data_IF_992815746557
#
_entry.id   IF_992815746557
#
_cell.length_a   1.000
_cell.length_b   1.000
_cell.length_c   1.000
_cell.angle_alpha   90.00
_cell.angle_beta   90.00
_cell.angle_gamma   90.00
#
_symmetry.space_group_name_H-M   'P 1'
#
loop_
_entity.id
_entity.type
_entity.pdbx_description
1 polymer ?
#
# COMPACT_ATOMS: atom_id res chain seq x y z
N UNK A 1 18.18 -10.50 -21.41
CA UNK A 1 17.22 -9.58 -21.18
C UNK A 1 17.42 -9.52 -19.70
N UNK A 2 17.07 -8.06 -19.63
CA UNK A 2 16.85 -7.92 -18.02
C UNK A 2 15.41 -8.45 -17.74
N UNK A 3 15.65 -8.91 -16.96
CA UNK A 3 14.82 -9.64 -16.02
C UNK A 3 13.36 -8.38 -15.55
N UNK A 4 12.39 -8.44 -15.26
CA UNK A 4 11.44 -7.50 -15.53
C UNK A 4 10.57 -7.72 -13.80
N UNK A 5 10.70 -6.95 -12.74
CA UNK A 5 10.41 -6.73 -12.02
C UNK A 5 9.39 -6.35 -10.90
N UNK A 6 8.03 -6.56 -10.55
CA UNK A 6 6.81 -5.83 -10.16
C UNK A 6 7.50 -6.08 -8.22
N UNK A 7 6.35 -4.39 -8.01
CA UNK A 7 6.58 -3.74 -6.69
C UNK A 7 5.57 -3.86 -6.40
N UNK A 8 4.95 -4.49 -5.33
CA UNK A 8 3.72 -4.16 -4.77
C UNK A 8 3.66 -3.79 -3.44
N UNK A 9 3.44 -2.23 -3.28
CA UNK A 9 3.40 -1.69 -2.10
C UNK A 9 1.86 -1.82 -1.00
N UNK A 10 1.54 -2.37 -0.02
CA UNK A 10 0.00 -2.62 0.52
C UNK A 10 -0.12 -1.12 1.04
N UNK A 11 -1.31 -0.69 1.97
CA UNK A 11 -1.69 0.37 2.27
C UNK A 11 -1.52 0.26 4.00
N UNK A 12 -1.17 1.22 4.85
CA UNK A 12 -0.67 0.88 5.93
C UNK A 12 -0.47 2.32 6.35
N UNK A 13 -0.93 3.62 6.09
CA UNK A 13 -0.28 5.40 6.69
C UNK A 13 1.02 5.10 7.12
N UNK A 14 0.92 5.87 8.56
CA UNK A 14 2.94 5.62 9.21
C UNK A 14 3.78 4.33 8.87
N UNK A 15 2.50 3.07 8.69
CA UNK A 15 3.65 2.10 8.48
C UNK A 15 4.35 1.71 6.80
N UNK A 16 3.84 2.58 6.62
CA UNK A 16 4.93 2.59 5.10
C UNK A 16 6.19 3.15 5.34
N UNK A 17 6.56 3.61 6.46
CA UNK A 17 7.89 3.64 6.69
C UNK A 17 8.89 2.67 6.56
N UNK A 18 8.42 1.25 6.91
CA UNK A 18 8.76 -0.19 6.37
C UNK A 18 8.73 -0.40 5.29
N UNK A 19 7.87 0.07 4.53
CA UNK A 19 8.20 -0.21 3.08
C UNK A 19 9.27 0.55 2.55
N UNK A 20 9.69 1.78 2.87
CA UNK A 20 10.73 2.76 2.40
C UNK A 20 12.34 2.07 3.04
N UNK A 21 12.27 1.70 4.07
CA UNK A 21 12.98 0.46 4.83
C UNK A 21 13.84 -0.53 3.49
N UNK A 22 12.61 -1.73 3.52
CA UNK A 22 12.53 -2.56 2.98
C UNK A 22 12.73 -2.76 1.74
N UNK A 23 12.65 -2.10 0.85
CA UNK A 23 12.50 -0.88 -0.62
C UNK A 23 14.27 -0.54 -0.68
N UNK A 24 14.46 0.20 0.06
CA UNK A 24 15.82 0.68 0.26
C UNK A 24 17.22 -0.62 -0.03
N UNK A 25 17.09 -1.94 1.33
CA UNK A 25 17.63 -2.84 1.42
C UNK A 25 17.35 -3.50 -0.05
N UNK A 26 16.46 -3.60 -0.58
CA UNK A 26 16.20 -4.22 -1.87
C UNK A 26 16.92 -3.85 -2.89
N UNK A 27 16.70 -2.71 -3.31
CA UNK A 27 17.87 -1.64 -4.32
C UNK A 27 19.16 -1.60 -4.10
N UNK A 28 19.41 -1.18 -2.82
CA UNK A 28 20.55 -0.85 -3.03
C UNK A 28 21.89 -2.16 -2.46
N UNK A 29 21.15 -3.17 -1.49
CA UNK A 29 22.12 -3.95 -1.58
C UNK A 29 21.85 -5.35 -1.94
N UNK A 30 20.59 -5.75 -2.82
CA UNK A 30 20.10 -6.50 -3.60
C UNK A 30 19.97 -6.64 -5.28
N UNK A 31 20.17 -5.14 -5.56
CA UNK A 31 20.41 -4.98 -7.03
C UNK A 31 19.22 -4.73 -7.49
N UNK A 32 17.83 -4.78 -6.95
CA UNK A 32 16.23 -4.60 -7.67
C UNK A 32 16.76 -3.54 -8.02
N UNK A 33 15.87 -3.89 -9.74
CA UNK A 33 15.29 -2.49 -10.45
C UNK A 33 13.63 -2.88 -10.13
N UNK A 34 12.88 -1.96 -10.49
CA UNK A 34 11.68 -1.71 -10.33
C UNK A 34 10.56 -1.31 -11.57
N UNK A 35 10.49 -2.20 -12.70
CA UNK A 35 9.72 -1.84 -13.57
C UNK A 35 8.21 -1.72 -13.84
N UNK A 36 7.30 -2.36 -12.94
CA UNK A 36 6.13 -1.97 -12.61
C UNK A 36 5.99 -1.73 -11.09
N UNK A 37 5.23 -0.84 -10.66
CA UNK A 37 4.59 -0.77 -9.22
C UNK A 37 3.39 -0.22 -9.51
N UNK A 38 2.95 -1.01 -8.17
CA UNK A 38 1.23 -1.15 -7.61
C UNK A 38 1.29 -0.52 -6.42
N UNK A 39 0.64 0.11 -6.15
CA UNK A 39 0.17 0.99 -4.91
C UNK A 39 -0.83 1.47 -4.12
N UNK A 40 -1.41 0.81 -2.91
CA UNK A 40 -2.54 1.41 -2.46
C UNK A 40 -2.18 2.36 -1.23
N UNK A 41 -2.87 3.87 -0.49
CA UNK A 41 -2.47 4.32 0.79
C UNK A 41 -1.28 4.82 0.77
N UNK A 42 -1.02 4.61 1.54
CA UNK A 42 1.11 5.40 1.69
C UNK A 42 1.89 4.60 0.65
N UNK A 43 1.36 2.93 -0.11
CA UNK A 43 1.68 2.18 -0.76
C UNK A 43 1.82 2.95 -2.17
N UNK A 44 1.02 4.08 -2.38
CA UNK A 44 0.79 4.83 -3.75
C UNK A 44 1.33 5.98 -3.73
N UNK A 45 1.94 6.52 -1.99
CA UNK A 45 2.48 7.46 -1.98
C UNK A 45 4.04 6.95 -2.27
N UNK A 46 4.59 5.90 -1.81
CA UNK A 46 5.98 5.73 -1.91
C UNK A 46 5.94 5.09 -3.62
N UNK A 47 5.42 4.59 -4.05
CA UNK A 47 5.19 4.13 -5.39
C UNK A 47 4.95 4.93 -6.16
N UNK A 48 4.90 6.27 -6.02
CA UNK A 48 4.94 7.26 -7.14
C UNK A 48 6.34 7.99 -6.66
N UNK A 49 7.43 7.84 -5.61
CA UNK A 49 7.80 8.39 -5.30
C UNK A 49 9.50 7.31 -6.09
N UNK A 50 8.95 6.12 -6.10
CA UNK A 50 10.09 4.85 -6.20
C UNK A 50 9.60 5.13 -7.53
N UNK A 51 8.60 4.97 -8.72
CA UNK A 51 8.52 5.32 -10.03
C UNK A 51 9.13 6.60 -10.65
N UNK A 52 9.38 7.58 -10.12
CA UNK A 52 10.03 8.86 -10.37
C UNK A 52 11.34 9.14 -9.85
N UNK A 53 12.11 7.71 -9.37
CA UNK A 53 13.29 7.60 -8.93
C UNK A 53 13.84 8.28 -7.86
N UNK A 54 12.74 9.14 -7.21
CA UNK A 54 13.29 9.98 -5.99
C UNK A 54 13.57 9.42 -5.01
N UNK A 55 14.22 8.15 -4.65
CA UNK A 55 14.65 7.08 -3.40
C UNK A 55 15.20 8.34 -2.71
N UNK A 56 16.15 9.24 -2.86
CA UNK A 56 16.88 9.86 -1.47
C UNK A 56 15.90 11.06 -1.09
N UNK A 57 15.09 11.14 -2.10
CA UNK A 57 14.17 12.08 -1.30
C UNK A 57 13.01 11.51 -0.41
N UNK A 58 12.44 10.62 -0.61
CA UNK A 58 11.69 9.77 -0.32
C UNK A 58 12.25 9.00 1.16
N UNK A 59 13.19 8.92 1.39
CA UNK A 59 14.00 8.88 2.23
C UNK A 59 13.54 9.64 3.53
N UNK A 60 14.21 11.35 3.06
CA UNK A 60 14.78 12.63 3.85
C UNK A 60 12.95 12.75 4.00
N UNK A 61 12.02 12.07 3.44
CA UNK A 61 10.60 13.14 3.38
C UNK A 61 9.94 11.58 4.90
N UNK A 62 10.48 10.80 4.76
CA UNK A 62 9.93 9.62 5.54
C UNK A 62 11.08 9.84 7.27
N UNK A 63 12.29 10.35 7.21
CA UNK A 63 13.17 10.89 8.60
C UNK A 63 12.56 12.03 8.69
N UNK A 64 12.10 12.85 8.29
CA UNK A 64 11.57 14.38 8.75
C UNK A 64 10.22 14.50 8.67
N UNK A 65 8.86 13.41 8.71
CA UNK A 65 7.31 13.41 8.59
C UNK A 65 7.34 13.85 9.99
N UNK A 66 6.51 14.04 10.44
CA UNK A 66 5.64 14.40 12.18
C UNK A 66 3.87 14.41 11.63
N UNK A 67 3.15 14.37 12.91
CA UNK A 67 2.16 13.83 12.66
C UNK A 67 1.20 15.57 12.27
N UNK A 68 1.90 16.58 12.69
CA UNK A 68 1.09 17.81 11.98
C UNK A 68 1.87 17.83 10.28
N UNK A 69 2.44 17.40 9.96
CA UNK A 69 3.20 17.51 8.63
C UNK A 69 1.46 16.12 7.46
N UNK A 70 1.23 15.53 8.27
CA UNK A 70 0.21 14.96 7.98
C UNK A 70 -1.41 15.62 7.65
N UNK A 71 -1.78 15.69 9.30
CA UNK A 71 -2.64 15.90 9.02
C UNK A 71 -3.00 16.95 9.75
N UNK A 72 -4.35 17.72 10.11
CA UNK A 72 -5.15 18.40 10.91
C UNK A 72 -5.76 17.74 11.83
N UNK A 73 -5.94 18.73 13.03
CA UNK A 73 -7.29 18.43 13.76
C UNK A 73 -7.63 17.05 14.83
N UNK A 74 -8.07 16.21 15.14
CA UNK A 74 -8.51 15.51 16.24
C UNK A 74 -9.85 15.38 16.51
N UNK A 75 -9.87 13.84 16.97
CA UNK A 75 -11.19 13.60 18.33
C UNK A 75 -11.28 14.56 19.04
N UNK A 76 -12.09 15.49 19.31
CA UNK A 76 -12.78 16.17 20.38
C UNK A 76 -14.31 16.42 20.25
N UNK A 77 -14.53 16.85 21.19
CA UNK A 77 -15.78 17.11 21.41
C UNK A 77 -16.51 18.22 20.08
N UNK A 78 -15.90 19.03 19.69
CA UNK A 78 -15.81 19.92 18.93
C UNK A 78 -16.22 19.31 17.63
N UNK A 79 -15.60 18.12 17.61
CA UNK A 79 -15.21 17.57 15.90
C UNK A 79 -16.66 16.23 15.73
N UNK A 80 -16.82 16.41 17.36
CA UNK A 80 -18.10 15.71 17.18
C UNK A 80 -19.12 16.43 16.91
N UNK A 81 -19.41 17.46 17.57
CA UNK A 81 -20.29 18.09 17.28
C UNK A 81 -20.21 18.69 15.88
N UNK A 82 -19.15 18.70 14.93
CA UNK A 82 -19.24 19.32 14.05
C UNK A 82 -20.14 17.73 13.40
N UNK A 83 -19.56 16.83 13.41
CA UNK A 83 -19.75 15.47 12.69
C UNK A 83 -21.90 15.49 13.14
N UNK A 84 -22.51 15.55 14.18
CA UNK A 84 -23.90 15.70 14.13
C UNK A 84 -24.38 17.14 12.94
N UNK A 85 -23.52 17.89 12.57
CA UNK A 85 -23.77 19.29 11.31
C UNK A 85 -23.57 18.82 10.12
N UNK A 86 -23.38 17.51 10.18
CA UNK A 86 -22.95 16.89 8.40
C UNK A 86 -21.36 17.05 7.91
N UNK A 87 -20.49 17.23 8.99
CA UNK A 87 -19.31 16.99 8.61
C UNK A 87 -18.92 15.59 8.25
N UNK A 88 -17.70 15.37 7.36
CA UNK A 88 -18.27 14.14 6.45
C UNK A 88 -16.33 13.56 6.73
N UNK A 89 -15.40 14.09 7.72
CA UNK A 89 -14.38 14.10 8.37
C UNK A 89 -14.28 14.16 9.92
N UNK A 90 -13.13 13.54 10.55
CA UNK A 90 -12.69 14.31 11.71
C UNK A 90 -11.80 14.97 11.73
N UNK A 91 -10.54 14.63 10.44
CA UNK A 91 -9.63 15.48 9.87
C UNK A 91 -9.31 15.88 9.21
N UNK A 92 -8.78 16.95 8.69
CA UNK A 92 -7.90 17.65 7.89
C UNK A 92 -6.84 17.05 6.89
N UNK A 93 -7.16 16.59 5.81
CA UNK A 93 -5.53 16.60 5.03
C UNK A 93 -5.08 17.43 4.05
N UNK A 94 -4.84 18.84 4.59
CA UNK A 94 -4.46 19.81 3.71
C UNK A 94 -2.62 19.74 3.64
N UNK A 95 -1.88 19.46 5.04
CA UNK A 95 -0.73 19.34 4.83
C UNK A 95 -0.37 18.34 3.78
N UNK A 96 -0.99 16.97 3.95
CA UNK A 96 0.06 15.93 3.41
C UNK A 96 -0.80 16.51 1.88
N UNK A 97 -1.70 17.04 1.39
CA UNK A 97 -2.29 17.51 0.12
C UNK A 97 -1.02 18.25 -0.65
N UNK A 98 -0.67 19.51 -0.01
CA UNK A 98 0.42 20.30 -0.15
C UNK A 98 1.76 19.96 0.02
N UNK A 99 2.14 18.79 0.69
CA UNK A 99 3.14 18.01 0.49
C UNK A 99 3.47 17.06 -0.87
N UNK A 100 2.49 16.68 -1.17
CA UNK A 100 2.20 15.80 -2.22
C UNK A 100 2.29 16.74 -4.01
N UNK A 101 1.50 17.27 -3.80
CA UNK A 101 2.12 18.52 -4.81
C UNK A 101 2.88 18.96 -4.79
N UNK A 102 4.09 19.58 -4.30
CA UNK A 102 5.53 19.74 -4.02
C UNK A 102 6.03 18.50 -5.10
N UNK A 103 5.96 17.23 -4.25
CA UNK A 103 6.89 16.38 -4.38
C UNK A 103 6.55 15.29 -5.77
N UNK A 104 5.39 15.44 -5.99
CA UNK A 104 4.67 15.21 -7.44
C UNK A 104 5.03 15.43 -8.44
N UNK A 105 5.87 15.03 -9.83
CA UNK A 105 6.03 15.34 -11.46
C UNK A 105 5.89 14.59 -11.53
N UNK A 106 4.63 13.91 -12.45
CA UNK A 106 3.66 13.30 -13.09
C UNK A 106 4.75 12.91 -14.77
N UNK A 107 5.36 14.05 -15.31
CA UNK A 107 6.43 13.63 -16.59
C UNK A 107 7.78 13.04 -15.82
N UNK A 108 8.05 13.04 -14.32
CA UNK A 108 8.79 12.22 -14.29
C UNK A 108 8.63 10.87 -13.73
N UNK A 109 7.75 10.18 -14.24
CA UNK A 109 7.31 9.02 -14.12
C UNK A 109 7.74 7.31 -14.96
N UNK A 110 8.99 7.38 -14.59
CA UNK A 110 9.65 6.19 -15.14
C UNK A 110 9.23 4.45 -15.52
N UNK A 111 8.95 4.26 -14.09
CA UNK A 111 8.10 2.85 -13.83
C UNK A 111 6.61 2.79 -14.40
N UNK A 112 5.90 1.69 -14.96
CA UNK A 112 4.86 1.38 -15.28
C UNK A 112 3.73 1.76 -13.87
N UNK A 113 3.26 2.54 -12.83
CA UNK A 113 3.12 2.99 -11.87
C UNK A 113 1.71 2.90 -11.94
N UNK A 114 1.07 2.18 -10.89
CA UNK A 114 -0.38 1.29 -10.98
C UNK A 114 -1.19 1.97 -9.50
N UNK A 115 -1.49 2.69 -9.44
CA UNK A 115 -2.78 3.58 -8.27
C UNK A 115 -3.95 2.73 -7.77
N UNK A 116 -4.66 2.40 -7.32
CA UNK A 116 -5.67 2.13 -6.99
C UNK A 116 -6.41 2.91 -5.98
N UNK A 117 -7.85 3.31 -6.17
CA UNK A 117 -8.73 4.20 -5.69
C UNK A 117 -10.03 3.58 -5.54
N UNK A 118 -11.19 3.31 -4.32
CA UNK A 118 -12.09 3.30 -4.85
C UNK A 118 -13.22 4.41 -4.90
N UNK A 119 -14.40 4.10 -5.64
CA UNK A 119 -15.80 5.38 -5.57
C UNK A 119 -16.24 4.48 -4.31
N UNK A 120 -17.06 5.67 -3.44
CA UNK A 120 -18.14 5.38 -2.68
C UNK A 120 -19.16 5.52 -3.45
N UNK A 121 -19.53 6.34 -4.74
CA UNK A 121 -20.56 6.27 -5.40
C UNK A 121 -21.21 5.13 -6.24
N UNK A 122 -20.12 4.18 -6.71
CA UNK A 122 -20.81 2.94 -7.39
C UNK A 122 -20.01 1.49 -6.55
N UNK A 123 -18.85 1.76 -5.55
CA UNK A 123 -18.47 1.08 -4.89
C UNK A 123 -17.57 0.28 -5.26
N UNK A 124 -16.74 0.51 -7.15
CA UNK A 124 -15.63 0.35 -7.78
C UNK A 124 -14.36 0.53 -6.87
N UNK A 125 -13.86 -0.45 -7.41
CA UNK A 125 -11.89 -0.14 -7.39
C UNK A 125 -11.51 0.60 -8.95
N UNK A 126 -10.77 1.62 -9.07
CA UNK A 126 -10.16 2.41 -10.14
C UNK A 126 -9.24 1.97 -10.46
N UNK A 127 -8.51 1.58 -11.31
CA UNK A 127 -6.89 1.52 -11.48
C UNK A 127 -6.45 2.52 -12.32
N UNK A 128 -5.83 3.79 -11.91
CA UNK A 128 -4.72 4.53 -12.60
C UNK A 128 -3.79 4.29 -12.38
N UNK A 129 -3.27 4.95 -14.27
CA UNK A 129 -1.91 4.37 -14.59
C UNK A 129 -0.70 5.47 -14.02
N UNK A 130 -0.10 5.29 -14.41
CA UNK A 130 1.57 6.69 -14.45
C UNK A 130 1.38 7.41 -15.61
N UNK A 131 0.86 7.46 -16.99
CA UNK A 131 0.16 8.26 -17.63
C UNK A 131 -1.42 8.87 -18.06
N UNK A 132 -1.41 8.57 -17.19
CA UNK A 132 -3.13 9.27 -16.50
C UNK A 132 -3.18 10.50 -16.13
N UNK A 133 -3.96 11.45 -16.95
CA UNK A 133 -3.67 13.02 -16.59
C UNK A 133 -4.06 13.00 -15.33
N UNK A 134 -5.00 12.00 -14.45
CA UNK A 134 -5.17 12.18 -13.49
C UNK A 134 -4.76 12.08 -12.42
N UNK A 135 -3.34 10.94 -12.69
CA UNK A 135 -2.86 10.61 -11.80
C UNK A 135 -2.37 11.08 -9.99
N UNK A 136 -2.29 12.31 -10.37
CA UNK A 136 -2.08 13.47 -9.17
C UNK A 136 -2.51 13.21 -7.93
N UNK A 137 -4.48 13.10 -8.76
CA UNK A 137 -5.40 13.26 -7.98
C UNK A 137 -5.57 11.88 -7.78
N UNK A 138 -5.39 10.82 -8.43
CA UNK A 138 -5.43 9.57 -7.72
C UNK A 138 -4.58 8.56 -6.65
N UNK A 139 -3.32 9.61 -6.99
CA UNK A 139 -2.31 9.37 -5.58
C UNK A 139 -2.77 9.84 -4.23
N UNK A 140 -3.40 11.02 -4.41
CA UNK A 140 -3.89 11.79 -3.53
C UNK A 140 -5.03 10.81 -2.93
N UNK A 141 -6.43 10.54 -3.79
CA UNK A 141 -7.19 10.08 -3.48
C UNK A 141 -7.40 8.60 -2.71
N UNK A 142 -5.81 8.00 -3.23
CA UNK A 142 -5.74 6.68 -2.54
C UNK A 142 -5.35 6.40 -1.32
N UNK A 143 -4.70 8.05 -0.74
CA UNK A 143 -4.94 7.87 0.81
C UNK A 143 -5.73 8.92 1.32
N UNK A 144 -7.05 8.64 1.19
CA UNK A 144 -8.23 9.30 1.79
C UNK A 144 -8.76 7.75 2.64
N UNK A 145 -8.39 7.73 3.35
CA UNK A 145 -9.29 6.54 4.90
C UNK A 145 -10.36 7.25 5.19
N UNK A 146 -11.21 6.08 4.85
CA UNK A 146 -12.96 6.85 4.83
C UNK A 146 -12.75 7.01 6.63
N UNK A 147 -13.92 7.93 7.11
CA UNK A 147 -13.97 8.50 8.05
C UNK A 147 -12.64 9.69 8.75
N UNK A 148 -12.12 9.22 8.22
CA UNK A 148 -10.44 10.25 8.77
C UNK A 148 -10.64 11.42 7.91
N UNK A 149 -10.84 10.97 6.63
CA UNK A 149 -10.92 12.22 5.74
C UNK A 149 -11.76 12.16 4.70
N UNK A 150 -12.18 13.61 4.27
CA UNK A 150 -13.13 13.68 3.64
C UNK A 150 -12.90 13.31 2.05
N UNK A 151 -13.81 12.46 1.45
CA UNK A 151 -13.50 11.68 -0.04
C UNK A 151 -13.31 13.11 -1.39
N UNK A 152 -12.64 12.65 -2.29
CA UNK A 152 -12.45 13.44 -2.65
C UNK A 152 -13.28 13.14 -4.91
N UNK A 153 -13.34 14.15 -5.41
CA UNK A 153 -13.48 14.08 -6.67
C UNK A 153 -12.50 14.41 -7.67
N UNK A 154 -11.78 13.73 -7.97
CA UNK A 154 -11.19 13.25 -9.21
C UNK A 154 -11.29 13.89 -10.44
N UNK A 155 -12.56 13.17 -10.94
CA UNK A 155 -13.31 14.29 -12.50
C UNK A 155 -14.60 14.43 -11.79
N UNK A 156 -15.28 14.12 -13.37
CA UNK A 156 -16.72 13.90 -13.56
C UNK A 156 -17.02 13.02 -13.24
N UNK A 157 -16.24 11.76 -13.88
CA UNK A 157 -16.35 10.49 -13.98
C UNK A 157 -15.90 9.51 -12.35
N UNK A 158 -14.90 10.00 -12.09
CA UNK A 158 -13.81 9.38 -10.95
C UNK A 158 -14.75 10.42 -9.28
N UNK A 159 -15.62 10.09 -8.74
CA UNK A 159 -16.58 11.15 -7.89
C UNK A 159 -16.33 9.93 -6.56
N UNK A 160 -16.06 10.94 -5.21
CA UNK A 160 -16.32 10.78 -3.93
C UNK A 160 -15.53 9.18 -3.45
N UNK A 161 -13.81 9.61 -4.10
CA UNK A 161 -12.92 8.52 -4.08
C UNK A 161 -12.55 8.54 -2.75
N UNK A 162 -12.26 7.83 -2.47
CA UNK A 162 -11.32 7.38 -1.16
C UNK A 162 -10.10 6.01 -1.19
N UNK A 163 -9.62 5.62 -0.10
CA UNK A 163 -8.35 4.71 -0.35
C UNK A 163 -8.54 3.45 -1.02
N UNK A 164 -7.74 2.78 -1.78
CA UNK A 164 -8.07 1.72 -2.68
C UNK A 164 -7.82 0.43 -1.97
N UNK A 165 -7.58 0.37 -0.85
CA UNK A 165 -7.45 -0.36 0.55
C UNK A 165 -9.03 -1.14 0.71
N UNK A 166 -9.48 -0.37 0.71
CA UNK A 166 -11.14 -0.72 0.89
C UNK A 166 -11.33 -1.72 0.58
N UNK A 167 -11.12 -2.01 -0.74
CA UNK A 167 -11.02 -3.01 -2.11
C UNK A 167 -9.97 -4.15 -2.24
N UNK A 168 -9.11 -3.40 -2.45
CA UNK A 168 -7.84 -3.90 -2.76
C UNK A 168 -6.94 -3.42 -1.55
N UNK A 169 -6.29 -4.12 -0.69
CA UNK A 169 -5.00 -3.70 0.43
C UNK A 169 -3.63 -3.75 -0.01
N UNK A 170 -3.73 -4.84 -1.41
CA UNK A 170 -2.17 -4.89 -1.83
C UNK A 170 -2.47 -5.45 -3.25
N UNK A 171 -2.35 -4.34 -3.97
CA UNK A 171 -2.65 -4.75 -5.43
C UNK A 171 -1.85 -5.70 -6.13
N UNK A 172 -1.77 -6.65 -5.77
CA UNK A 172 -0.98 -8.22 -6.44
C UNK A 172 -1.56 -7.95 -8.16
N UNK A 173 -2.89 -8.38 -8.30
CA UNK A 173 -3.50 -8.09 -9.63
C UNK A 173 -3.47 -7.29 -10.57
N UNK A 174 -3.14 -6.04 -9.78
CA UNK A 174 -2.69 -5.36 -11.06
C UNK A 174 -1.56 -5.19 -11.62
N UNK A 175 -0.51 -5.90 -11.05
CA UNK A 175 1.05 -6.03 -12.02
C UNK A 175 1.06 -7.34 -13.12
N UNK A 176 -0.38 -8.31 -12.43
CA UNK A 176 0.08 -9.86 -13.17
C UNK A 176 -0.09 -9.22 -14.70
N UNK A 177 -0.87 -8.41 -15.22
CA UNK A 177 -1.26 -8.19 -16.71
C UNK A 177 -0.36 -7.77 -17.56
N UNK A 178 0.81 -6.98 -17.03
CA UNK A 178 2.01 -7.13 -17.30
C UNK A 178 3.05 -7.97 -17.39
N UNK A 179 2.77 -8.91 -17.21
CA UNK A 179 3.79 -10.19 -16.85
C UNK A 179 4.97 -10.14 -16.67
N UNK A 180 5.48 -9.56 -15.16
CA UNK A 180 6.80 -9.88 -14.92
C UNK A 180 7.12 -11.01 -14.98
N UNK A 181 8.32 -10.68 -14.34
CA UNK A 181 9.18 -12.40 -14.28
C UNK A 181 9.62 -12.34 -13.14
N UNK A 182 9.18 -11.49 -11.81
CA UNK A 182 9.06 -11.65 -10.57
C UNK A 182 8.33 -10.70 -9.57
N UNK A 183 7.45 -11.19 -9.29
CA UNK A 183 6.50 -9.91 -7.84
C UNK A 183 7.60 -9.79 -6.33
N UNK A 184 7.79 -8.60 -6.31
CA UNK A 184 7.66 -8.69 -4.23
C UNK A 184 7.12 -7.74 -3.92
N UNK A 185 6.26 -8.16 -3.52
CA UNK A 185 5.62 -7.61 -2.16
C UNK A 185 5.81 -6.90 -1.03
N UNK A 186 5.47 -6.06 -0.60
CA UNK A 186 5.82 -5.58 0.96
C UNK A 186 4.53 -4.67 1.22
N UNK A 187 4.22 -5.62 2.44
CA UNK A 187 2.94 -5.64 3.30
C UNK A 187 3.55 -4.55 4.52
N UNK A 188 2.34 -3.73 4.79
CA UNK A 188 2.66 -3.49 6.19
C UNK A 188 2.36 -3.82 7.52
N UNK A 189 1.38 -5.12 7.19
CA UNK A 189 1.10 -5.65 8.61
C UNK A 189 1.32 -6.90 8.39
N UNK A 190 1.56 -7.66 9.89
CA UNK A 190 2.20 -9.18 10.39
C UNK A 190 1.23 -10.23 9.68
N UNK A 191 2.00 -10.95 9.37
CA UNK A 191 0.92 -12.37 9.14
C UNK A 191 -0.35 -12.56 10.28
N UNK A 192 -0.19 -12.50 11.60
CA UNK A 192 -0.90 -12.56 12.98
C UNK A 192 -0.49 -11.12 13.61
N UNK A 193 -1.77 -10.60 13.88
CA UNK A 193 -1.45 -9.53 14.79
C UNK A 193 -1.16 -9.87 16.37
N UNK A 194 -0.74 -9.21 16.49
CA UNK A 194 -0.55 -9.59 18.12
C UNK A 194 -1.80 -8.90 19.06
N UNK A 195 -2.44 -9.97 20.14
CA UNK A 195 -3.36 -9.39 21.08
C UNK A 195 -3.21 -8.39 21.56
N UNK A 196 -4.23 -7.68 21.51
CA UNK A 196 -4.35 -6.47 22.19
C UNK A 196 -4.53 -6.97 23.83
N UNK A 197 -3.29 -5.54 24.89
CA UNK A 197 -3.00 -5.54 25.90
C UNK A 197 -4.20 -5.23 26.94
N UNK A 198 -5.48 -5.31 26.53
CA UNK A 198 -7.19 -5.15 26.79
C UNK A 198 -7.91 -4.99 25.67
N UNK A 199 -8.88 -4.73 26.16
CA UNK A 199 -10.30 -4.49 25.48
C UNK A 199 -10.18 -2.42 24.82
N UNK A 200 -10.56 -2.57 23.11
CA UNK A 200 -10.40 -1.13 23.35
C UNK A 200 -11.10 -0.08 23.77
N UNK A 201 -10.66 0.84 24.07
CA UNK A 201 -11.11 2.17 25.04
C UNK A 201 -12.39 3.15 24.57
N UNK A 202 -12.39 2.85 23.84
CA UNK A 202 -13.45 3.95 23.02
C UNK A 202 -14.03 3.49 21.34
N UNK A 203 -14.93 4.47 20.54
CA UNK A 203 -15.93 3.48 19.67
C UNK A 203 -14.78 3.90 18.81
N UNK A 204 -13.48 4.98 18.33
CA UNK A 204 -12.67 5.02 17.78
C UNK A 204 -11.71 3.71 17.44
N UNK A 205 -11.17 3.20 18.78
CA UNK A 205 -10.52 2.28 18.57
C UNK A 205 -10.55 0.80 18.31
N UNK A 206 -12.04 1.37 18.62
CA UNK A 206 -12.85 -0.13 18.22
C UNK A 206 -12.89 -0.34 16.57
N UNK A 207 -13.35 0.85 16.07
CA UNK A 207 -13.35 1.38 14.67
C UNK A 207 -12.00 1.13 14.03
N UNK A 208 -11.05 1.49 14.28
CA UNK A 208 -9.65 1.55 14.11
C UNK A 208 -9.41 -0.07 14.02
N UNK A 209 -9.44 -0.87 15.05
CA UNK A 209 -9.04 -2.47 15.26
C UNK A 209 -9.61 -2.87 14.06
N UNK A 210 -10.80 -2.87 13.96
CA UNK A 210 -12.24 -3.23 13.54
C UNK A 210 -11.59 -3.14 11.64
N UNK A 211 -11.42 -1.83 11.42
CA UNK A 211 -10.80 -1.69 9.94
C UNK A 211 -9.60 -2.39 9.81
N UNK A 212 -8.39 -2.65 10.75
CA UNK A 212 -7.07 -2.90 10.46
C UNK A 212 -7.75 -4.78 10.25
N UNK A 213 -8.05 -5.35 10.96
CA UNK A 213 -9.13 -6.65 10.93
C UNK A 213 -9.55 -6.93 9.61
N UNK A 214 -9.93 -6.22 9.26
CA UNK A 214 -11.05 -6.53 7.79
C UNK A 214 -9.86 -6.47 6.82
N UNK A 215 -8.72 -5.02 6.68
CA UNK A 215 -7.66 -5.04 5.73
C UNK A 215 -7.17 -6.53 5.97
N UNK A 216 -7.04 -6.79 6.74
CA UNK A 216 -5.62 -7.84 6.93
C UNK A 216 -6.70 -8.98 6.30
N UNK A 217 -7.51 -9.43 6.49
CA UNK A 217 -7.85 -10.54 5.78
C UNK A 217 -8.82 -10.36 4.51
N UNK A 218 -8.50 -9.52 3.79
CA UNK A 218 -8.71 -9.00 2.39
C UNK A 218 -7.22 -9.18 2.04
N UNK A 219 -6.09 -9.00 2.50
CA UNK A 219 -4.93 -9.00 2.02
C UNK A 219 -4.62 -10.89 1.97
N UNK A 220 -4.76 -11.18 3.17
CA UNK A 220 -4.58 -12.59 3.64
C UNK A 220 -5.37 -13.58 2.29
N UNK A 221 -6.51 -13.10 2.15
CA UNK A 221 -7.30 -14.15 1.36
C UNK A 221 -7.10 -13.42 -0.06
N UNK A 222 -6.59 -12.32 -0.71
CA UNK A 222 -5.69 -12.92 -1.82
C UNK A 222 -4.49 -13.25 -2.10
N UNK A 223 -3.67 -13.17 -1.31
CA UNK A 223 -2.60 -13.54 -1.13
C UNK A 223 -3.05 -15.15 -0.74
N UNK A 224 -3.77 -15.72 0.29
CA UNK A 224 -4.12 -16.98 -0.15
C UNK A 224 -4.21 -17.37 -1.54
N UNK A 225 -5.72 -16.96 -2.59
CA UNK A 225 -5.69 -16.72 -3.50
C UNK A 225 -4.74 -16.96 -5.06
N UNK A 226 -3.60 -16.13 -4.64
CA UNK A 226 -2.51 -15.82 -5.49
C UNK A 226 -1.44 -17.19 -5.47
N UNK A 227 -1.13 -17.88 -3.77
CA UNK A 227 -0.20 -18.63 -4.01
C UNK A 227 -0.87 -20.01 -4.47
N UNK A 228 -2.35 -20.08 -4.28
CA UNK A 228 -2.78 -21.28 -4.67
C UNK A 228 -2.97 -21.40 -5.86
N UNK A 229 -3.46 -20.42 -6.70
CA UNK A 229 -3.35 -20.19 -8.55
C UNK A 229 -1.66 -20.54 -9.11
N UNK A 230 -0.95 -19.61 -8.06
CA UNK A 230 0.52 -20.05 -9.03
C UNK A 230 0.93 -21.76 -8.61
N UNK A 231 0.71 -22.29 -7.02
CA UNK A 231 0.99 -23.40 -7.24
C UNK A 231 0.46 -24.54 -7.96
N UNK A 232 -1.04 -24.60 -8.68
CA UNK A 232 -1.66 -24.73 -9.56
C UNK A 232 -1.07 -25.16 -10.80
N UNK A 233 -0.54 -23.92 -11.04
CA UNK A 233 0.19 -23.44 -12.62
C UNK A 233 1.08 -24.09 -12.69
N UNK A 234 2.06 -24.17 -11.79
CA UNK A 234 2.97 -24.78 -11.34
C UNK A 234 3.12 -26.36 -11.74
N UNK A 235 2.27 -26.54 -10.80
CA UNK A 235 2.22 -28.37 -10.67
C UNK A 235 1.57 -28.87 -12.55
N UNK A 236 0.95 -27.99 -13.08
CA UNK A 236 0.10 -28.35 -14.41
C UNK A 236 1.24 -27.65 -15.89
N UNK A 237 1.87 -26.90 -15.20
CA UNK A 237 3.43 -27.01 -16.32
C UNK A 237 4.28 -28.07 -16.12
N UNK A 238 4.40 -28.63 -15.39
CA UNK A 238 5.03 -29.98 -14.94
C UNK A 238 4.62 -31.72 -15.07
N UNK A 239 3.03 -31.22 -15.86
CA UNK A 239 2.43 -32.30 -16.47
C UNK A 239 2.27 -31.68 -18.23
N UNK A 240 2.61 -31.05 -18.34
CA UNK A 240 2.85 -30.10 -19.97
C UNK A 240 0.91 -29.77 -20.10
N UNK A 241 0.63 -29.15 -19.15
CA UNK A 241 -0.78 -28.32 -20.03
C UNK A 241 -0.85 -27.09 -18.91
N UNK A 242 -1.49 -26.64 -20.19
CA UNK A 242 -1.74 -24.98 -19.68
C UNK A 242 -3.11 -24.57 -19.03
N UNK A 243 -3.17 -24.34 -18.15
CA UNK A 243 -4.24 -23.26 -17.45
C UNK A 243 -4.86 -22.23 -18.25
N UNK A 244 -6.11 -22.16 -17.62
CA UNK A 244 -6.61 -20.65 -18.27
C UNK A 244 -7.27 -20.15 -17.76
N UNK A 245 -7.55 -18.83 -17.45
CA UNK A 245 -8.66 -17.95 -16.58
C UNK A 245 -9.77 -18.01 -17.02
N UNK A 246 -10.64 -18.78 -16.27
CA UNK A 246 -12.17 -19.14 -16.63
C UNK A 246 -12.52 -18.09 -17.04
N UNK A 247 -12.69 -16.95 -17.08
CA UNK A 247 -13.54 -15.54 -17.45
C UNK A 247 -12.94 -15.04 -18.93
N UNK A 248 -11.35 -14.71 -18.90
CA UNK A 248 -10.99 -14.04 -20.35
C UNK A 248 -10.06 -15.29 -21.27
N UNK A 249 -10.26 -16.51 -20.85
CA UNK A 249 -9.43 -17.61 -21.43
C UNK A 249 -8.02 -17.43 -21.71
N UNK A 250 -7.35 -16.28 -20.93
CA UNK A 250 -5.97 -16.18 -21.23
C UNK A 250 -5.33 -17.26 -20.35
N UNK A 251 -4.06 -17.68 -21.13
CA UNK A 251 -3.11 -18.65 -20.33
C UNK A 251 -2.67 -18.30 -19.14
N UNK A 252 -2.86 -19.27 -17.66
CA UNK A 252 -2.00 -18.36 -16.53
C UNK A 252 -1.09 -19.03 -16.55
N UNK A 253 0.28 -17.60 -16.20
CA UNK A 253 1.48 -17.91 -15.74
C UNK A 253 1.66 -17.85 -14.91
N UNK A 254 2.84 -18.77 -14.18
CA UNK A 254 3.73 -19.01 -13.15
C UNK A 254 4.74 -17.60 -12.45
N UNK A 255 4.22 -17.12 -11.57
CA UNK A 255 5.30 -16.28 -11.55
C UNK A 255 6.07 -15.95 -9.36
N UNK A 256 7.23 -16.48 -10.13
CA UNK A 256 8.11 -16.03 -8.94
C UNK A 256 7.59 -14.84 -7.75
N UNK A 257 7.63 -15.49 -6.41
CA UNK A 257 7.36 -14.17 -5.35
C UNK A 257 7.98 -13.96 -4.45
N UNK A 258 8.12 -13.21 -3.87
CA UNK A 258 8.69 -12.75 -2.33
C UNK A 258 7.72 -11.76 -1.67
N UNK A 259 7.43 -11.86 -0.51
CA UNK A 259 6.67 -11.14 0.95
C UNK A 259 7.83 -10.55 1.56
N UNK A 260 7.61 -9.06 2.11
CA UNK A 260 8.43 -8.54 3.48
C UNK A 260 7.14 -8.19 4.04
N UNK A 261 7.30 -8.51 5.07
CA UNK A 261 6.00 -8.32 5.85
C UNK A 261 6.58 -8.00 7.14
N UNK A 262 6.26 -7.39 8.09
CA UNK A 262 6.75 -7.05 9.70
C UNK A 262 6.56 -8.53 10.51
N UNK A 263 7.35 -8.84 11.39
CA UNK A 263 6.91 -9.92 12.25
C UNK A 263 5.97 -9.89 13.53
N UNK A 264 6.09 -8.59 13.85
CA UNK A 264 5.04 -7.81 15.33
C UNK A 264 4.56 -6.73 13.76
N UNK A 265 3.60 -6.36 14.86
CA UNK A 265 2.76 -5.21 14.70
C UNK A 265 3.60 -3.60 14.72
N UNK A 266 3.55 -2.54 13.98
CA UNK A 266 4.46 -1.44 13.41
C UNK A 266 4.17 -0.66 14.51
N UNK A 267 2.56 -0.78 15.11
CA UNK A 267 2.50 0.19 16.37
C UNK A 267 0.84 1.26 14.91
N UNK A 268 0.30 2.15 15.49
CA UNK A 268 -0.44 2.74 15.27
C UNK A 268 -0.37 3.17 13.64
N UNK A 269 -1.57 3.15 12.69
CA UNK A 269 -1.47 3.95 11.39
C UNK A 269 -1.54 5.03 11.21
N UNK A 270 -1.60 6.31 12.49
CA UNK A 270 -1.93 7.38 12.32
C UNK A 270 -0.71 7.78 13.01
N UNK A 271 0.55 7.00 13.33
CA UNK A 271 1.32 7.69 14.62
C UNK A 271 2.57 7.63 13.40
N UNK A 272 2.82 8.85 12.70
CA UNK A 272 4.12 9.61 12.62
C UNK A 272 4.97 10.36 13.13
N UNK A 273 5.33 9.63 14.70
CA UNK A 273 6.14 10.23 15.38
C UNK A 273 7.63 9.74 14.86
N UNK A 274 8.51 10.36 15.44
CA UNK A 274 9.86 10.30 15.10
C UNK A 274 10.08 8.41 15.65
N UNK A 275 9.48 8.65 16.39
CA UNK A 275 10.25 7.01 16.68
C UNK A 275 9.66 6.03 16.14
N UNK A 276 8.07 6.23 15.87
CA UNK A 276 7.32 4.72 15.81
C UNK A 276 7.85 5.12 13.87
N UNK A 277 7.89 6.04 13.47
CA UNK A 277 8.73 5.89 12.05
C UNK A 277 10.45 5.13 11.81
N UNK A 278 11.26 5.72 12.16
CA UNK A 278 12.66 4.94 12.41
C UNK A 278 12.85 3.72 13.37
N UNK A 279 11.48 3.43 14.20
CA UNK A 279 11.48 1.90 14.49
C UNK A 279 11.20 0.67 13.16
N UNK A 280 9.84 1.64 12.63
CA UNK A 280 9.63 0.77 11.12
C UNK A 280 10.72 0.74 10.08
N UNK A 281 11.22 1.47 10.11
CA UNK A 281 12.28 1.84 8.54
C UNK A 281 13.68 0.97 9.05
N UNK A 282 13.78 0.89 10.70
CA UNK A 282 14.71 -0.25 10.90
C UNK A 282 14.23 -1.56 10.46
N UNK A 283 13.22 -1.57 10.88
CA UNK A 283 12.40 -2.94 11.12
C UNK A 283 12.22 -3.86 9.59
N UNK A 284 12.12 -2.45 8.41
CA UNK A 284 12.08 -2.63 7.33
C UNK A 284 13.31 -3.25 6.42
N UNK A 285 14.34 -3.21 6.70
CA UNK A 285 15.96 -3.19 6.52
C UNK A 285 15.79 -4.41 6.99
N UNK A 286 15.89 -4.79 8.33
CA UNK A 286 16.02 -6.08 8.89
C UNK A 286 15.50 -7.04 8.37
N UNK A 287 13.98 -6.91 8.00
CA UNK A 287 13.05 -7.53 7.38
C UNK A 287 13.23 -8.26 5.94
N UNK A 288 13.75 -7.51 5.28
CA UNK A 288 14.09 -7.20 3.50
C UNK A 288 15.38 -8.58 3.43
N UNK A 289 16.50 -8.18 4.48
CA UNK A 289 17.54 -8.26 4.86
C UNK A 289 17.55 -9.78 4.89
N UNK A 290 16.29 -10.70 6.08
CA UNK A 290 16.14 -11.62 6.12
C UNK A 290 15.66 -12.77 5.65
N UNK A 291 14.36 -12.27 4.56
CA UNK A 291 13.69 -12.74 3.43
C UNK A 291 14.42 -12.97 2.03
N UNK A 292 15.40 -11.89 1.88
CA UNK A 292 15.79 -11.88 0.45
C UNK A 292 17.41 -12.32 0.43
N UNK A 293 17.87 -12.81 2.10
CA UNK A 293 19.01 -13.54 1.86
C UNK A 293 18.85 -14.86 2.73
N UNK A 294 17.32 -15.14 2.14
CA UNK A 294 17.04 -16.36 2.31
C UNK A 294 17.20 -17.29 3.75
N UNK A 295 17.68 -16.46 4.93
CA UNK A 295 17.99 -16.49 6.37
C UNK A 295 16.95 -17.19 7.12
N UNK A 296 16.83 -18.57 7.14
CA UNK A 296 15.26 -19.19 7.44
C UNK A 296 15.32 -18.37 9.44
N UNK A 297 14.11 -18.11 9.51
CA UNK A 297 13.60 -18.24 11.33
C UNK A 297 14.13 -18.98 11.97
N UNK A 298 14.90 -19.04 12.89
CA UNK A 298 15.41 -19.81 14.14
C UNK A 298 13.61 -20.01 15.41
N UNK A 299 13.53 -21.02 14.61
CA UNK A 299 11.97 -21.30 15.42
C UNK A 299 12.26 -21.18 17.03
#
# INVERSE_FOLDING_TARGET
MTKKTALVLSGGGAKGAFQCGAEKYAREVKGYHWDIIAGVSVGALNGAMLAMEKYQRLFEIWNTISNDKVYTGGFNLLSLVKLLFGAKSFYGNGPLRRMLLQELEPEEIKADLRIGAVSLETGEYVEFRGDDPDIAEAILASTVMPIIWTPLDISYKHRSMVDGGVRNISPIGDVLDAEPDEVVIINCSPEMFDPLPGPPENILKIGERTLEILLNELFRSDMREFVRINAMVLEAQAQGVTLHHPVSGRPLKYYPWKIIEPVETLGDTLDFSQEAVQGSLKAGVERARQVLEGVRREN
#
